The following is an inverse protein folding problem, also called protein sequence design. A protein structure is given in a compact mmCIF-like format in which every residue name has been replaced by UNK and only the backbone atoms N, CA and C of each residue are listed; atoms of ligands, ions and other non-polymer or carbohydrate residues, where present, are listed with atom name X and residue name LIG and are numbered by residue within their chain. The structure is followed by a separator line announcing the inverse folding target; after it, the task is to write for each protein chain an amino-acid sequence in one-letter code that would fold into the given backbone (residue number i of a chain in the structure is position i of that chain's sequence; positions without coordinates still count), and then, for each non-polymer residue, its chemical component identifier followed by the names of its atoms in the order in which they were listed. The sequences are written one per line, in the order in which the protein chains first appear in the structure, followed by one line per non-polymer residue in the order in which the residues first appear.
data_IF_327748197357
#
_entry.id   IF_327748197357
#
_cell.length_a   1.000
_cell.length_b   1.000
_cell.length_c   1.000
_cell.angle_alpha   90.00
_cell.angle_beta   90.00
_cell.angle_gamma   90.00
#
_symmetry.space_group_name_H-M   'P 1'
#
loop_
_entity.id
_entity.type
_entity.pdbx_description
1 polymer ?
#
# COMPACT_ATOMS: atom_id res chain seq x y z
N UNK A 1 21.23 7.18 13.55
CA UNK A 1 20.71 6.52 11.87
C UNK A 1 22.01 5.19 11.54
N UNK A 2 20.97 4.34 11.28
CA UNK A 2 21.24 3.36 10.44
C UNK A 2 21.78 3.77 9.19
N UNK A 3 22.74 3.85 8.37
CA UNK A 3 23.15 3.87 7.45
C UNK A 3 23.02 3.27 6.42
N UNK A 4 22.28 1.92 6.67
CA UNK A 4 22.34 0.45 5.69
C UNK A 4 20.84 0.64 5.22
N UNK A 5 20.20 1.06 6.07
CA UNK A 5 18.97 1.12 5.93
C UNK A 5 18.47 2.11 4.54
N UNK A 6 17.93 1.14 3.46
CA UNK A 6 17.99 1.63 2.34
C UNK A 6 16.20 2.12 1.89
N UNK A 7 15.63 1.71 2.94
CA UNK A 7 13.80 2.10 2.69
C UNK A 7 13.47 0.83 3.14
N UNK A 8 11.90 1.05 2.58
CA UNK A 8 11.04 -0.38 2.67
C UNK A 8 11.42 -1.22 1.37
N UNK A 9 11.53 -3.05 1.63
CA UNK A 9 11.43 -3.43 0.96
C UNK A 9 10.44 -4.19 0.10
N UNK A 10 9.11 -4.39 1.23
CA UNK A 10 7.65 -4.96 1.11
C UNK A 10 7.02 -4.71 2.36
N UNK A 11 5.61 -4.61 2.31
CA UNK A 11 4.89 -4.41 3.66
C UNK A 11 4.11 -6.02 3.30
N UNK A 12 3.23 -6.57 4.37
CA UNK A 12 2.63 -7.85 4.35
C UNK A 12 1.79 -7.41 4.94
N UNK A 13 0.01 -7.64 4.95
CA UNK A 13 -0.91 -7.94 5.74
C UNK A 13 -1.92 -9.19 5.59
N UNK A 14 -2.80 -9.64 5.89
CA UNK A 14 -4.00 -10.66 6.31
C UNK A 14 -5.11 -10.10 5.19
N UNK A 15 -5.87 -10.97 4.27
CA UNK A 15 -6.90 -10.32 3.79
C UNK A 15 -8.40 -11.65 3.79
N UNK A 16 -9.14 -11.23 4.11
CA UNK A 16 -10.80 -12.07 3.97
C UNK A 16 -10.95 -13.07 3.12
N UNK A 17 -10.54 -11.97 1.81
CA UNK A 17 -10.73 -13.10 0.52
C UNK A 17 -10.10 -12.64 -0.52
N UNK A 18 -9.32 -13.92 -1.25
CA UNK A 18 -8.54 -13.67 -2.06
C UNK A 18 -8.64 -12.96 -3.46
N UNK A 19 -9.87 -12.85 -3.79
CA UNK A 19 -10.62 -12.60 -5.44
C UNK A 19 -11.20 -10.53 -4.93
N UNK A 20 -11.59 -9.92 -3.63
CA UNK A 20 -11.94 -8.58 -3.52
C UNK A 20 -10.42 -8.35 -3.13
N UNK A 21 -9.47 -8.83 -2.45
CA UNK A 21 -8.10 -8.20 -2.29
C UNK A 21 -7.36 -8.40 -3.85
N UNK A 22 -7.22 -8.94 -4.49
CA UNK A 22 -6.98 -8.61 -6.04
C UNK A 22 -7.47 -8.04 -6.84
N UNK A 23 -8.52 -7.99 -6.98
CA UNK A 23 -9.14 -6.72 -7.32
C UNK A 23 -8.98 -5.17 -6.89
N UNK A 24 -9.09 -5.02 -5.40
CA UNK A 24 -8.65 -3.98 -5.22
C UNK A 24 -7.06 -3.44 -5.39
N UNK A 25 -6.05 -4.20 -5.30
CA UNK A 25 -5.00 -3.97 -6.00
C UNK A 25 -4.81 -3.52 -6.90
N UNK A 26 -5.59 -4.79 -7.76
CA UNK A 26 -5.08 -4.81 -9.53
C UNK A 26 -5.97 -3.62 -10.48
N UNK A 27 -7.35 -3.24 -9.97
CA UNK A 27 -8.16 -3.04 -10.68
C UNK A 27 -8.88 -1.82 -9.99
N UNK A 28 -8.16 -0.86 -8.14
CA UNK A 28 -8.45 0.10 -8.08
C UNK A 28 -7.41 0.91 -7.75
N UNK A 29 -6.46 0.34 -7.13
CA UNK A 29 -4.60 0.74 -7.03
C UNK A 29 -3.97 0.52 -8.30
N UNK A 30 -4.52 -0.27 -9.55
CA UNK A 30 -3.72 -0.58 -10.65
C UNK A 30 -1.88 -1.22 -10.66
N UNK A 31 -2.04 -1.55 -9.82
CA UNK A 31 -0.72 -2.94 -9.35
C UNK A 31 -0.47 -3.77 -10.44
N UNK A 32 0.42 -4.43 -10.13
CA UNK A 32 0.16 -5.25 -11.18
C UNK A 32 0.11 -6.45 -10.11
N UNK A 33 -0.20 -7.74 -10.21
CA UNK A 33 0.02 -9.10 -9.34
C UNK A 33 0.83 -9.98 -9.99
N UNK A 34 2.45 -9.55 -9.27
CA UNK A 34 3.44 -10.21 -9.85
C UNK A 34 3.80 -11.55 -9.52
N UNK A 35 3.15 -11.98 -8.08
CA UNK A 35 3.08 -13.28 -7.79
C UNK A 35 2.28 -13.45 -7.15
N UNK A 36 1.74 -15.67 -7.40
CA UNK A 36 0.69 -16.28 -6.37
C UNK A 36 1.68 -17.35 -6.55
N UNK A 37 1.95 -17.47 -5.25
CA UNK A 37 2.18 -18.64 -4.59
C UNK A 37 1.27 -19.32 -3.07
N UNK A 38 1.97 -20.35 -2.46
CA UNK A 38 1.28 -20.78 -0.89
C UNK A 38 2.04 -20.22 0.43
N UNK A 39 1.54 -19.73 1.12
CA UNK A 39 2.36 -19.55 2.42
C UNK A 39 2.56 -21.04 2.58
N UNK A 40 4.35 -20.52 3.00
CA UNK A 40 5.34 -21.99 3.76
C UNK A 40 4.38 -22.72 4.67
N UNK A 41 4.29 -22.27 5.84
CA UNK A 41 3.20 -22.39 7.27
C UNK A 41 2.41 -22.92 7.32
N UNK A 42 1.46 -22.56 6.01
CA UNK A 42 0.35 -22.93 5.43
C UNK A 42 -0.37 -23.06 4.35
N UNK A 43 0.07 -24.20 3.74
CA UNK A 43 -0.09 -24.02 2.42
C UNK A 43 -1.47 -24.42 1.43
N UNK A 44 -2.48 -24.23 2.58
CA UNK A 44 -3.90 -24.48 2.09
C UNK A 44 -4.08 -22.28 1.47
N UNK A 45 -2.98 -21.83 2.01
CA UNK A 45 -3.25 -19.99 2.03
C UNK A 45 -2.33 -19.75 1.07
N UNK A 46 -3.15 -19.05 0.26
CA UNK A 46 -2.13 -18.55 -0.57
C UNK A 46 -1.47 -17.39 0.00
N UNK A 47 -0.28 -16.84 -1.18
CA UNK A 47 0.29 -16.00 -0.74
C UNK A 47 0.92 -14.77 -2.07
N UNK A 48 0.17 -13.69 -2.11
CA UNK A 48 -0.42 -13.03 -3.57
C UNK A 48 0.59 -11.44 -2.83
N UNK A 49 1.62 -11.23 -4.03
CA UNK A 49 1.92 -9.92 -4.28
C UNK A 49 1.69 -9.06 -5.20
N UNK A 50 1.62 -7.70 -4.78
CA UNK A 50 1.18 -6.89 -5.82
C UNK A 50 2.46 -5.29 -5.85
N UNK A 51 2.92 -5.16 -6.87
CA UNK A 51 4.07 -4.31 -7.08
C UNK A 51 3.93 -3.74 -8.36
N UNK A 52 5.02 -3.11 -8.78
CA UNK A 52 5.11 -2.64 -10.42
C UNK A 52 5.84 -3.65 -10.76
N UNK A 53 6.30 -3.11 -12.12
CA UNK A 53 6.14 -4.29 -13.42
C UNK A 53 6.89 -5.70 -12.95
N UNK A 54 7.73 -5.58 -12.36
CA UNK A 54 8.96 -6.70 -11.95
C UNK A 54 8.64 -6.56 -10.86
N UNK A 55 7.80 -5.75 -9.61
CA UNK A 55 8.04 -6.35 -8.19
C UNK A 55 9.26 -5.88 -7.19
N UNK A 56 9.68 -4.93 -8.20
CA UNK A 56 11.00 -3.77 -7.26
C UNK A 56 10.84 -3.78 -5.49
N UNK A 57 12.00 -4.30 -5.30
CA UNK A 57 12.26 -3.87 -3.66
C UNK A 57 11.74 -2.46 -3.52
N UNK A 58 10.83 -1.75 -2.83
CA UNK A 58 10.04 -0.85 -1.87
C UNK A 58 9.12 -0.68 -3.15
N UNK A 59 8.39 -1.57 -3.52
CA UNK A 59 6.91 -1.50 -3.96
C UNK A 59 6.02 -2.46 -3.89
N UNK A 60 6.52 -3.45 -3.33
CA UNK A 60 5.74 -4.88 -2.92
C UNK A 60 4.80 -5.07 -1.74
N UNK A 61 3.54 -4.99 -2.04
CA UNK A 61 2.77 -5.07 -0.91
C UNK A 61 2.28 -6.77 -0.99
N UNK A 62 2.33 -7.00 -0.04
CA UNK A 62 1.99 -8.74 -0.32
C UNK A 62 0.75 -9.04 0.86
N UNK A 63 0.10 -10.44 0.74
CA UNK A 63 -1.05 -10.24 1.50
C UNK A 63 -1.37 -12.09 1.66
N UNK A 64 -2.10 -12.37 2.94
CA UNK A 64 -2.44 -13.60 2.87
C UNK A 64 -3.90 -13.90 3.07
N UNK A 65 -4.72 -14.30 2.52
CA UNK A 65 -5.88 -14.29 2.58
C UNK A 65 -6.47 -15.78 3.27
N UNK A 66 -6.47 -15.38 4.70
CA UNK A 66 -7.03 -16.53 5.13
C UNK A 66 -8.63 -16.82 5.59
N UNK A 67 -9.25 -16.03 4.87
CA UNK A 67 -10.24 -16.48 4.76
C UNK A 67 -11.87 -16.10 5.84
N UNK A 68 -11.77 -16.85 6.92
CA UNK A 68 -12.44 -16.92 8.24
C UNK A 68 -11.96 -16.18 9.70
N UNK A 69 -10.92 -15.80 9.37
CA UNK A 69 -10.21 -15.09 10.43
C UNK A 69 -10.94 -13.85 11.00
N UNK A 70 -11.68 -14.14 12.53
CA UNK A 70 -12.51 -12.44 13.17
C UNK A 70 -11.47 -11.21 12.67
N UNK A 71 -12.28 -10.08 12.29
CA UNK A 71 -11.99 -9.01 12.06
C UNK A 71 -10.46 -8.47 13.38
N UNK A 72 -9.38 -7.90 12.74
CA UNK A 72 -8.81 -7.40 13.99
C UNK A 72 -9.07 -5.99 14.38
N UNK A 73 -8.76 -5.63 15.67
CA UNK A 73 -8.97 -4.62 16.45
C UNK A 73 -7.62 -3.88 16.06
N UNK A 74 -7.53 -2.19 16.19
CA UNK A 74 -6.76 -1.61 15.58
C UNK A 74 -5.70 -1.11 17.08
N UNK A 75 -4.53 -1.27 17.33
CA UNK A 75 -3.56 -1.29 18.55
C UNK A 75 -2.50 -0.45 18.40
N UNK A 76 -1.87 -0.65 19.54
CA UNK A 76 -0.44 -0.10 18.97
C UNK A 76 0.63 -1.39 18.79
N UNK A 77 1.50 -1.13 17.48
CA UNK A 77 2.66 -2.16 17.14
C UNK A 77 2.23 -2.30 16.06
N UNK A 78 1.47 -1.77 15.19
CA UNK A 78 0.71 -2.08 13.92
C UNK A 78 1.88 -0.84 12.74
N UNK A 79 1.55 -1.13 11.43
CA UNK A 79 1.82 -0.42 10.23
C UNK A 79 0.31 0.53 10.26
N UNK A 80 -0.02 1.24 10.87
CA UNK A 80 -1.54 2.40 11.00
C UNK A 80 -1.65 2.07 9.66
N UNK A 81 -0.77 2.88 8.72
CA UNK A 81 -0.84 3.45 7.52
C UNK A 81 0.20 2.93 6.82
N UNK A 82 -0.19 2.16 5.23
CA UNK A 82 0.61 2.25 4.06
C UNK A 82 1.09 3.39 3.01
N UNK A 83 1.54 4.38 3.12
CA UNK A 83 1.72 5.19 1.21
C UNK A 83 2.39 5.03 0.52
N UNK A 84 1.71 5.07 -0.22
CA UNK A 84 2.31 5.22 -1.99
C UNK A 84 2.65 6.34 -2.71
N UNK A 85 4.00 6.21 -2.86
CA UNK A 85 4.34 7.56 -3.84
C UNK A 85 3.07 7.49 -5.04
N UNK A 86 3.13 8.73 -5.75
CA UNK A 86 2.06 9.06 -6.79
C UNK A 86 3.14 10.29 -7.24
N UNK A 87 2.91 10.72 -8.95
CA UNK A 87 3.16 11.72 -9.53
C UNK A 87 2.75 12.54 -8.83
N UNK A 88 3.59 14.07 -8.72
CA UNK A 88 2.79 15.49 -8.14
C UNK A 88 1.57 15.71 -9.26
N UNK A 89 0.94 16.61 -8.73
CA UNK A 89 -0.44 16.93 -9.95
C UNK A 89 -1.54 15.99 -9.59
N UNK A 90 -1.12 14.16 -9.20
CA UNK A 90 -2.11 13.08 -9.90
C UNK A 90 -3.26 12.94 -8.85
N UNK A 91 -3.45 13.94 -7.67
CA UNK A 91 -4.46 13.33 -6.39
C UNK A 91 -6.02 13.53 -6.55
N UNK A 92 -6.18 14.65 -7.97
CA UNK A 92 -7.40 14.77 -8.36
C UNK A 92 -7.82 14.06 -9.06
N UNK A 93 -6.66 13.10 -9.92
CA UNK A 93 -7.24 11.99 -10.97
C UNK A 93 -7.74 10.57 -10.07
N UNK A 94 -6.78 10.72 -8.83
CA UNK A 94 -7.11 9.70 -7.90
C UNK A 94 -8.61 9.55 -7.05
N UNK A 95 -8.84 10.91 -6.82
CA UNK A 95 -10.04 11.23 -6.48
C UNK A 95 -11.45 10.91 -7.09
N UNK A 96 -11.20 11.34 -8.17
CA UNK A 96 -12.42 10.94 -9.31
C UNK A 96 -12.55 9.47 -9.85
N UNK A 97 -11.03 8.94 -10.03
CA UNK A 97 -10.80 7.47 -10.18
C UNK A 97 -11.31 6.16 -8.77
N UNK A 98 -10.97 7.06 -7.24
CA UNK A 98 -11.37 6.04 -6.03
C UNK A 98 -12.99 6.10 -6.23
N UNK A 99 -13.33 7.36 -6.43
CA UNK A 99 -14.78 7.73 -6.31
C UNK A 99 -15.75 7.05 -6.98
N UNK A 100 -15.48 6.64 -8.24
CA UNK A 100 -15.71 5.59 -9.38
C UNK A 100 -16.19 4.04 -9.46
N UNK A 101 -15.06 4.20 -8.66
CA UNK A 101 -14.22 2.25 -7.78
C UNK A 101 -15.57 2.22 -6.57
N UNK A 102 -16.26 2.97 -6.15
CA UNK A 102 -16.63 3.29 -5.03
C UNK A 102 -16.02 3.04 -3.81
N UNK A 103 -14.84 3.15 -3.20
CA UNK A 103 -14.19 3.29 -2.56
C UNK A 103 -14.77 4.66 -1.58
N UNK A 104 -14.63 4.42 -0.20
CA UNK A 104 -15.32 5.12 0.78
C UNK A 104 -14.27 5.45 1.38
N UNK A 105 -14.32 6.36 2.51
CA UNK A 105 -13.18 7.05 3.17
C UNK A 105 -12.00 7.74 2.96
N UNK A 106 -12.04 8.31 1.88
CA UNK A 106 -11.16 8.99 0.94
C UNK A 106 -10.87 10.70 2.09
N UNK A 107 -9.67 10.85 2.65
CA UNK A 107 -9.65 11.44 3.53
C UNK A 107 -8.54 12.53 2.80
N UNK A 108 -9.01 13.69 2.08
CA UNK A 108 -7.69 14.48 1.48
C UNK A 108 -6.73 15.33 2.52
N UNK A 109 -5.70 15.44 3.03
CA UNK A 109 -4.97 16.45 3.55
C UNK A 109 -3.51 16.35 3.65
N UNK A 110 -2.81 17.40 4.35
CA UNK A 110 -1.74 17.38 3.89
C UNK A 110 -0.87 16.97 5.54
N UNK A 111 0.59 16.28 5.49
CA UNK A 111 0.85 15.83 6.79
C UNK A 111 2.53 16.07 6.19
N UNK A 112 3.31 16.39 6.94
CA UNK A 112 4.71 16.62 6.83
C UNK A 112 4.73 17.55 5.63
N UNK A 113 4.52 18.32 5.23
CA UNK A 113 4.38 19.65 4.41
C UNK A 113 3.40 18.78 3.09
N UNK A 114 3.74 17.55 2.66
CA UNK A 114 3.10 17.23 1.30
C UNK A 114 1.35 16.60 1.34
N UNK A 115 0.98 16.98 0.23
CA UNK A 115 -0.46 16.08 -0.18
C UNK A 115 -0.32 14.85 -0.33
N UNK A 116 -1.97 14.79 -0.01
CA UNK A 116 -2.13 13.13 0.35
C UNK A 116 -3.66 12.47 0.19
N UNK A 117 -3.63 11.78 0.08
CA UNK A 117 -5.00 10.84 -0.22
C UNK A 117 -5.24 9.74 0.70
N UNK A 118 -5.91 9.73 1.60
CA UNK A 118 -6.36 8.32 2.73
C UNK A 118 -6.87 7.65 1.47
N UNK A 119 -7.09 6.35 1.60
CA UNK A 119 -7.82 5.20 0.87
C UNK A 119 -7.63 4.15 1.87
N UNK A 120 -9.44 4.06 2.36
CA UNK A 120 -9.45 2.81 2.72
C UNK A 120 -9.74 1.58 2.04
N UNK A 121 -8.85 -0.21 2.45
CA UNK A 121 -8.99 -1.12 1.65
C UNK A 121 -10.09 -1.83 2.35
N UNK A 122 -10.07 -3.38 1.71
CA UNK A 122 -11.60 -3.93 1.80
C UNK A 122 -11.82 -4.44 3.38
N UNK A 123 -10.41 -5.22 3.56
CA UNK A 123 -10.37 -5.76 5.27
C UNK A 123 -10.28 -4.39 5.80
N UNK A 124 -10.30 -3.39 6.13
CA UNK A 124 -9.92 -2.20 6.80
C UNK A 124 -8.72 -2.07 6.65
N UNK A 125 -7.57 -2.44 6.48
CA UNK A 125 -5.88 -1.64 5.84
C UNK A 125 -6.32 0.04 5.72
N UNK A 126 -5.42 0.67 6.26
CA UNK A 126 -5.35 2.57 5.71
C UNK A 126 -4.27 2.20 4.79
N UNK A 127 -4.60 3.04 3.28
CA UNK A 127 -3.42 3.18 2.41
C UNK A 127 -3.77 4.91 2.80
N UNK A 128 -2.11 5.50 1.76
CA UNK A 128 -2.34 6.93 1.49
C UNK A 128 -1.81 7.18 0.24
N UNK A 129 -2.50 8.01 -0.94
CA UNK A 129 -1.56 8.34 -2.11
C UNK A 129 -0.65 9.31 -1.86
N UNK A 130 0.39 9.44 -1.73
CA UNK A 130 1.23 11.18 -1.48
C UNK A 130 1.92 11.31 -2.28
N UNK A 131 2.08 12.76 -2.67
CA UNK A 131 2.45 12.98 -3.84
C UNK A 131 3.98 13.60 -4.09
N UNK A 132 4.53 13.28 -4.63
CA UNK A 132 5.93 12.82 -4.22
C UNK A 132 6.93 12.81 -5.98
N UNK A 133 8.36 13.79 -5.68
CA UNK A 133 8.84 13.97 -7.02
C UNK A 133 10.01 12.87 -6.98
N UNK A 134 9.59 11.32 -7.00
CA UNK A 134 10.28 10.44 -7.22
C UNK A 134 10.59 10.36 -8.57
N UNK A 135 11.60 10.31 -9.00
CA UNK A 135 12.13 10.14 -10.62
C UNK A 135 12.62 9.06 -11.42
N UNK A 136 12.93 8.15 -10.63
CA UNK A 136 14.34 6.74 -10.49
C UNK A 136 13.00 5.57 -10.58
N UNK A 137 11.59 6.15 -10.57
CA UNK A 137 10.74 4.44 -10.91
C UNK A 137 9.82 4.92 -11.68
N UNK A 138 8.95 3.82 -12.60
CA UNK A 138 8.12 3.92 -13.65
C UNK A 138 6.90 3.32 -12.95
N UNK A 139 5.84 3.71 -12.65
CA UNK A 139 4.67 3.14 -12.30
C UNK A 139 4.19 2.26 -13.56
N UNK A 140 3.29 0.57 -13.21
CA UNK A 140 3.15 0.06 -13.49
C UNK A 140 1.64 0.66 -13.91
N UNK A 141 1.37 0.84 -15.86
CA UNK A 141 0.07 1.34 -15.93
C UNK A 141 -0.95 0.23 -16.09
N UNK A 142 -2.11 0.08 -15.83
CA UNK A 142 -3.10 -0.31 -15.80
C UNK A 142 -4.69 0.27 -15.21
N UNK A 143 -5.85 -0.33 -15.97
CA UNK A 143 -7.08 -0.04 -15.68
C UNK A 143 -7.33 0.89 -15.80
N UNK A 144 -7.09 1.88 -16.40
CA UNK A 144 -7.13 3.43 -16.93
C UNK A 144 -6.18 4.56 -16.64
N UNK A 145 -5.14 3.70 -15.45
CA UNK A 145 -4.47 4.91 -14.96
C UNK A 145 -2.90 4.93 -15.38
N UNK A 146 -2.40 6.03 -15.73
CA UNK A 146 -1.32 6.06 -16.89
C UNK A 146 -0.61 6.40 -15.95
N UNK A 147 0.88 6.73 -16.40
CA UNK A 147 2.02 6.89 -15.97
C UNK A 147 2.19 7.96 -15.08
N UNK A 148 1.49 9.38 -15.40
CA UNK A 148 1.48 10.31 -14.74
C UNK A 148 0.78 10.45 -13.46
N UNK A 149 -0.24 9.31 -13.27
CA UNK A 149 -1.33 9.19 -11.98
C UNK A 149 -0.52 7.70 -11.37
N UNK A 150 0.05 6.59 -12.02
CA UNK A 150 0.45 5.72 -11.22
C UNK A 150 1.37 5.26 -10.36
N UNK A 151 1.08 4.49 -9.63
CA UNK A 151 1.78 3.91 -7.87
C UNK A 151 3.03 3.81 -8.22
N UNK A 152 4.52 4.93 -8.38
CA UNK A 152 5.78 4.78 -7.82
C UNK A 152 6.49 3.68 -7.09
N UNK A 153 5.35 3.23 -5.53
CA UNK A 153 6.50 2.48 -4.74
C UNK A 153 5.69 3.09 -3.79
N UNK A 154 6.11 2.01 -2.75
CA UNK A 154 6.30 2.98 -1.21
C UNK A 154 6.47 4.35 -0.95
N UNK A 155 6.08 5.14 -0.35
CA UNK A 155 6.47 6.42 0.07
C UNK A 155 6.98 5.97 1.86
N UNK A 156 6.24 5.58 2.20
CA UNK A 156 6.58 5.21 3.60
C UNK A 156 5.55 4.20 4.08
N UNK A 157 5.81 4.12 5.83
CA UNK A 157 4.68 3.56 6.70
C UNK A 157 4.96 4.10 7.55
N UNK A 158 3.77 4.44 8.29
CA UNK A 158 3.16 4.93 9.54
C UNK A 158 3.20 3.73 10.42
N UNK A 159 3.61 3.82 11.41
CA UNK A 159 3.50 2.80 12.88
C UNK A 159 2.69 3.77 14.04
N UNK A 160 1.58 2.93 14.38
CA UNK A 160 0.91 3.00 15.85
C UNK A 160 1.61 2.80 16.70
N UNK A 161 2.73 3.25 17.49
CA UNK A 161 3.58 2.71 18.76
C UNK A 161 2.75 3.66 19.97
N UNK A 162 2.83 2.79 21.49
CA UNK A 162 2.99 3.43 22.43
C UNK A 162 3.58 4.33 22.88
N UNK A 163 5.28 4.13 22.76
CA UNK A 163 5.97 4.97 22.81
C UNK A 163 6.66 4.84 21.15
N UNK A 164 7.75 6.34 21.04
CA UNK A 164 8.84 6.40 19.96
C UNK A 164 9.76 6.06 20.16
N UNK A 165 10.10 6.45 21.76
CA UNK A 165 11.24 6.64 21.96
C UNK A 165 12.70 5.27 21.43
N UNK A 166 12.60 4.17 21.27
CA UNK A 166 13.55 3.33 20.97
C UNK A 166 13.22 3.46 19.76
N UNK A 167 12.01 3.33 19.19
CA UNK A 167 12.26 2.61 17.49
C UNK A 167 12.95 4.60 16.97
N UNK A 168 12.28 5.55 17.46
CA UNK A 168 12.96 6.47 17.10
C UNK A 168 14.76 6.82 17.46
N UNK A 169 15.47 6.39 18.23
CA UNK A 169 16.69 6.19 18.10
C UNK A 169 17.06 5.18 17.23
N UNK A 170 16.40 4.46 16.56
CA UNK A 170 16.42 2.99 15.38
C UNK A 170 16.69 3.53 14.56
N UNK A 171 15.42 4.63 13.88
CA UNK A 171 15.19 4.87 12.69
C UNK A 171 15.93 6.16 12.47
#
# INVERSE_FOLDING_TARGET
MIKDIKGLHHVTSMASDANTNNAFFTQTLGLRRVKKTVNFDSPETYHLYYGDEVGTPGSVMTYFPFGRMPKGRRGAGEVGVTEFAVPTGSLSFWSDHLAQKGVTGLIQGTAFGEARRGVDGPDGDRFALVESEVRDRTAWTNGGISEDAGILGFHGARFRLRDVGAAGELL
#
